data_IF_633993264856
#
_entry.id   IF_633993264856
#
_cell.length_a   1.000
_cell.length_b   1.000
_cell.length_c   1.000
_cell.angle_alpha   90.00
_cell.angle_beta   90.00
_cell.angle_gamma   90.00
#
_symmetry.space_group_name_H-M   'P 1'
#
loop_
_entity.id
_entity.type
_entity.pdbx_description
1 polymer ?
#
# COMPACT_ATOMS: atom_id res chain seq x y z
N UNK A 1 6.42 -10.00 64.83
CA UNK A 1 7.08 -10.10 65.95
C UNK A 1 8.40 -10.67 66.15
N UNK A 2 9.90 -10.88 66.29
CA UNK A 2 10.47 -9.73 67.45
C UNK A 2 10.91 -8.36 66.07
N UNK A 3 11.45 -7.06 66.46
CA UNK A 3 11.65 -6.36 67.28
C UNK A 3 13.13 -5.72 67.56
N UNK A 4 13.72 -5.32 67.38
CA UNK A 4 14.93 -4.49 67.22
C UNK A 4 15.51 -3.43 65.97
N UNK A 5 14.80 -1.99 66.36
CA UNK A 5 15.62 -1.31 67.22
C UNK A 5 16.97 -0.96 66.87
N UNK A 6 17.18 -0.24 66.18
CA UNK A 6 18.58 1.17 66.87
C UNK A 6 18.71 2.24 65.83
N UNK A 7 18.56 3.13 66.68
CA UNK A 7 18.34 4.45 65.27
C UNK A 7 20.04 5.20 66.38
N UNK A 8 20.73 5.36 65.00
CA UNK A 8 21.83 6.33 65.42
C UNK A 8 21.86 7.54 64.62
N UNK A 9 21.89 8.61 65.05
CA UNK A 9 21.80 9.96 64.97
C UNK A 9 23.52 10.39 64.81
N UNK A 10 23.99 10.86 64.31
CA UNK A 10 25.35 12.01 64.24
C UNK A 10 25.89 12.34 63.13
N UNK A 11 26.49 12.88 62.64
CA UNK A 11 26.55 14.72 63.54
C UNK A 11 27.77 15.36 61.45
N UNK A 12 26.72 16.74 61.09
CA UNK A 12 27.63 18.23 60.53
C UNK A 12 28.75 17.50 60.34
N UNK A 13 29.17 18.20 59.42
CA UNK A 13 30.01 18.94 59.35
C UNK A 13 30.22 19.69 57.27
N UNK A 14 29.79 21.03 57.26
CA UNK A 14 29.75 22.13 56.53
C UNK A 14 31.64 22.80 56.28
N UNK A 15 32.03 22.36 55.31
CA UNK A 15 33.52 23.09 54.66
C UNK A 15 33.18 23.59 53.85
N UNK A 16 32.66 25.52 54.52
CA UNK A 16 33.36 26.67 53.22
C UNK A 16 35.14 26.38 52.79
N UNK A 17 34.92 26.04 51.87
CA UNK A 17 36.37 26.51 50.97
C UNK A 17 36.41 28.22 50.30
N UNK A 18 37.10 28.90 51.08
CA UNK A 18 36.71 30.39 50.27
C UNK A 18 37.77 30.86 49.05
N UNK A 19 36.99 31.54 48.22
CA UNK A 19 37.81 32.31 47.15
C UNK A 19 39.29 32.21 47.01
N UNK A 20 39.50 32.84 45.64
CA UNK A 20 41.01 32.67 45.40
C UNK A 20 40.50 33.22 43.70
N UNK A 21 40.60 34.25 43.73
CA UNK A 21 40.52 34.64 42.27
C UNK A 21 42.09 34.66 41.90
N UNK A 22 42.24 34.08 40.93
CA UNK A 22 43.36 34.07 39.67
C UNK A 22 43.27 34.39 38.63
N UNK A 23 43.90 35.45 37.55
CA UNK A 23 43.78 35.95 36.26
C UNK A 23 43.76 35.06 35.04
N UNK A 24 43.31 34.80 34.22
CA UNK A 24 43.52 34.23 32.93
C UNK A 24 44.64 34.99 32.29
N UNK A 25 45.75 34.33 31.30
CA UNK A 25 45.43 34.26 29.79
C UNK A 25 44.97 33.68 28.91
N UNK A 26 43.68 34.10 28.19
CA UNK A 26 42.99 33.37 27.00
C UNK A 26 43.59 33.28 25.94
N UNK A 27 43.96 31.71 25.44
CA UNK A 27 44.55 31.55 24.66
C UNK A 27 43.41 31.19 23.57
N UNK A 28 43.07 32.38 22.61
CA UNK A 28 42.60 32.13 21.80
C UNK A 28 42.58 30.95 20.68
N UNK A 29 42.18 29.81 20.81
CA UNK A 29 41.59 28.70 20.04
C UNK A 29 40.21 29.09 19.34
N UNK A 30 40.44 29.25 17.82
CA UNK A 30 39.26 29.98 17.33
C UNK A 30 38.89 28.25 17.44
N UNK A 31 37.30 27.93 17.56
CA UNK A 31 36.58 26.98 17.49
C UNK A 31 35.79 27.57 16.39
N UNK A 32 36.20 27.03 14.74
CA UNK A 32 35.12 26.85 13.81
C UNK A 32 34.06 25.58 14.04
N UNK A 33 32.66 26.15 15.40
CA UNK A 33 31.81 26.07 14.93
C UNK A 33 30.70 26.16 13.56
N UNK A 34 30.96 25.13 13.22
CA UNK A 34 30.19 24.80 11.80
C UNK A 34 28.67 24.69 12.46
N UNK A 35 27.76 24.58 11.16
CA UNK A 35 26.56 24.44 11.81
C UNK A 35 26.75 22.69 11.27
N UNK A 36 26.71 21.63 12.18
CA UNK A 36 26.37 20.47 12.28
C UNK A 36 25.04 20.35 11.50
N UNK A 37 25.71 20.04 9.85
CA UNK A 37 24.07 19.66 9.25
C UNK A 37 24.13 17.98 9.90
N UNK A 38 22.62 18.43 10.99
CA UNK A 38 22.11 17.01 11.47
C UNK A 38 21.90 16.22 9.66
N UNK A 39 22.51 15.27 10.21
CA UNK A 39 22.08 14.03 9.08
C UNK A 39 20.57 13.74 9.25
N UNK A 40 19.93 13.95 7.83
CA UNK A 40 18.25 13.57 8.08
C UNK A 40 18.49 12.05 7.33
N UNK A 41 18.79 11.44 8.37
CA UNK A 41 18.15 10.13 8.23
C UNK A 41 17.38 9.28 9.39
N UNK A 42 16.19 10.38 9.20
CA UNK A 42 14.49 9.78 9.56
C UNK A 42 14.40 8.62 8.76
N UNK A 43 15.12 7.30 8.68
CA UNK A 43 14.80 6.45 8.16
C UNK A 43 14.27 5.22 8.86
N UNK A 44 12.91 5.49 9.33
CA UNK A 44 12.02 4.35 10.00
C UNK A 44 10.40 4.82 9.55
N UNK A 45 10.50 5.25 8.28
CA UNK A 45 8.95 4.88 7.61
C UNK A 45 9.57 3.44 7.22
N UNK A 46 8.52 2.56 7.67
CA UNK A 46 8.26 0.99 7.21
C UNK A 46 8.07 1.50 5.62
N UNK A 47 9.04 1.03 4.77
CA UNK A 47 8.75 1.45 3.34
C UNK A 47 7.94 -0.15 3.29
N UNK A 48 6.47 0.21 2.87
CA UNK A 48 5.92 -0.55 2.34
C UNK A 48 5.90 -1.22 0.90
N UNK A 49 6.59 -1.99 0.54
CA UNK A 49 6.82 -2.06 -0.62
C UNK A 49 5.68 -2.59 -1.76
N UNK A 50 5.50 -2.13 -3.07
CA UNK A 50 4.58 -2.57 -4.03
C UNK A 50 4.64 -4.55 -3.99
N UNK A 51 3.76 -5.02 -4.07
CA UNK A 51 3.41 -6.43 -4.29
C UNK A 51 3.12 -6.86 -5.64
N UNK A 52 3.90 -7.75 -6.45
CA UNK A 52 4.07 -8.36 -7.49
C UNK A 52 2.13 -8.49 -7.96
N UNK A 53 1.81 -8.36 -9.02
CA UNK A 53 0.06 -7.66 -9.74
C UNK A 53 -0.36 -9.15 -9.03
N UNK A 54 0.08 -10.27 -9.35
CA UNK A 54 -0.66 -11.25 -8.80
C UNK A 54 -0.91 -11.87 -7.26
N UNK A 55 0.08 -11.04 -6.84
CA UNK A 55 -0.35 -11.20 -5.14
C UNK A 55 -1.32 -9.92 -4.93
N UNK A 56 -0.93 -8.62 -5.55
CA UNK A 56 -1.97 -7.64 -5.27
C UNK A 56 -3.58 -8.02 -5.29
N UNK A 57 -3.57 -8.50 -6.74
CA UNK A 57 -4.93 -8.56 -7.70
C UNK A 57 -5.19 -9.88 -7.78
N UNK A 58 -4.66 -10.94 -7.14
CA UNK A 58 -5.32 -12.49 -7.82
C UNK A 58 -6.75 -11.89 -8.07
N UNK A 59 -6.71 -13.13 -9.39
CA UNK A 59 -8.30 -13.16 -9.93
C UNK A 59 -8.41 -14.42 -10.53
N UNK A 60 -9.08 -15.21 -10.95
CA UNK A 60 -9.42 -16.36 -11.50
C UNK A 60 -10.98 -16.54 -12.67
N UNK A 61 -10.61 -16.76 -13.13
CA UNK A 61 -11.83 -16.94 -14.42
C UNK A 61 -12.74 -18.36 -14.15
N UNK A 62 -13.70 -18.61 -14.52
CA UNK A 62 -14.69 -19.58 -14.18
C UNK A 62 -15.87 -19.59 -15.42
N UNK A 63 -15.82 -20.97 -16.19
CA UNK A 63 -17.24 -20.83 -17.03
C UNK A 63 -18.49 -21.43 -16.14
N UNK A 64 -19.84 -20.60 -16.67
CA UNK A 64 -20.33 -21.00 -16.19
C UNK A 64 -21.74 -22.12 -16.92
N UNK A 65 -22.87 -20.73 -17.42
CA UNK A 65 -24.53 -21.29 -18.18
C UNK A 65 -23.13 -21.36 -19.84
N UNK A 66 -23.65 -21.84 -20.60
CA UNK A 66 -23.54 -21.93 -21.73
C UNK A 66 -23.03 -20.44 -22.56
N UNK A 67 -21.99 -19.66 -22.86
CA UNK A 67 -21.36 -18.16 -23.09
C UNK A 67 -21.41 -17.66 -22.18
N UNK A 68 -21.45 -17.61 -20.53
CA UNK A 68 -21.44 -16.61 -19.32
C UNK A 68 -20.00 -17.23 -19.16
N UNK A 69 -19.46 -15.99 -18.33
CA UNK A 69 -18.14 -16.17 -17.53
C UNK A 69 -18.34 -15.51 -16.04
N UNK A 70 -17.39 -16.27 -15.19
CA UNK A 70 -17.55 -15.83 -13.67
C UNK A 70 -15.65 -14.86 -13.80
N UNK A 71 -16.01 -13.86 -12.87
CA UNK A 71 -14.54 -13.42 -12.65
C UNK A 71 -14.58 -13.15 -11.17
N UNK A 72 -13.40 -13.88 -10.96
CA UNK A 72 -13.39 -13.50 -9.32
C UNK A 72 -12.00 -12.73 -8.46
N UNK A 73 -11.96 -11.86 -8.03
CA UNK A 73 -11.16 -11.22 -7.60
C UNK A 73 -10.95 -10.79 -6.53
N UNK A 74 -9.37 -11.48 -5.47
CA UNK A 74 -9.56 -11.19 -4.52
C UNK A 74 -8.37 -10.20 -4.05
N UNK A 75 -8.18 -9.00 -4.00
CA UNK A 75 -7.66 -7.45 -3.85
C UNK A 75 -6.87 -8.35 -2.13
N UNK A 76 -5.55 -8.01 -2.37
CA UNK A 76 -4.78 -8.12 -1.24
C UNK A 76 -5.66 -6.95 -0.08
N UNK A 77 -4.53 -6.83 0.81
CA UNK A 77 -5.14 -6.62 2.13
C UNK A 77 -4.44 -4.92 1.79
N UNK A 78 -5.32 -3.91 2.12
CA UNK A 78 -4.83 -2.09 1.58
C UNK A 78 -4.86 -2.18 0.30
N UNK A 79 -5.03 -2.99 -0.65
CA UNK A 79 -5.34 -2.85 -2.09
C UNK A 79 -6.76 -2.64 -2.48
N UNK A 80 -6.91 -2.28 -3.36
CA UNK A 80 -8.22 -1.51 -3.65
C UNK A 80 -8.32 -1.60 -6.06
N UNK A 81 -9.32 -2.59 -6.08
CA UNK A 81 -9.51 -2.02 -7.32
C UNK A 81 -10.46 -0.83 -8.05
N UNK A 82 -9.92 0.03 -9.16
CA UNK A 82 -10.79 0.78 -9.64
C UNK A 82 -12.42 0.48 -10.58
N UNK A 83 -13.80 0.79 -9.84
CA UNK A 83 -15.00 0.00 -10.70
C UNK A 83 -14.45 0.67 -12.64
N UNK A 84 -14.27 1.55 -12.19
CA UNK A 84 -14.17 2.46 -14.12
C UNK A 84 -13.15 2.04 -14.69
N UNK A 85 -12.49 1.17 -13.72
CA UNK A 85 -10.71 0.63 -14.54
C UNK A 85 -11.11 -1.01 -16.02
N UNK A 86 -12.51 -1.41 -15.07
CA UNK A 86 -12.66 -2.86 -15.57
C UNK A 86 -13.00 -2.52 -17.08
N UNK A 87 -12.60 -3.02 -18.04
CA UNK A 87 -13.44 -3.50 -19.39
C UNK A 87 -13.08 -4.92 -19.70
N UNK A 88 -13.70 -5.25 -20.68
CA UNK A 88 -13.61 -6.79 -20.78
C UNK A 88 -14.03 -6.74 -22.07
N UNK A 89 -13.48 -7.78 -23.13
CA UNK A 89 -13.07 -8.06 -24.73
C UNK A 89 -13.21 -9.56 -25.26
N UNK A 90 -14.04 -10.08 -26.00
CA UNK A 90 -13.91 -10.93 -26.68
C UNK A 90 -12.97 -10.85 -28.09
N UNK A 91 -12.00 -11.57 -28.05
CA UNK A 91 -11.35 -11.32 -29.44
C UNK A 91 -11.72 -12.89 -30.10
N UNK A 92 -11.87 -13.11 -31.35
CA UNK A 92 -12.46 -13.94 -32.02
C UNK A 92 -11.53 -14.31 -32.92
N UNK A 93 -10.68 -15.28 -33.11
CA UNK A 93 -9.46 -15.99 -33.91
C UNK A 93 -9.90 -17.13 -35.10
N UNK A 94 -9.44 -17.05 -36.43
CA UNK A 94 -8.58 -15.89 -36.62
C UNK A 94 -8.93 -14.66 -37.21
N UNK A 95 -10.43 -14.71 -36.88
CA UNK A 95 -11.05 -13.21 -37.95
C UNK A 95 -10.65 -12.03 -37.06
N UNK A 96 -9.85 -11.96 -36.04
CA UNK A 96 -9.07 -10.95 -35.44
C UNK A 96 -10.56 -9.81 -34.87
N UNK A 97 -11.59 -10.35 -34.62
CA UNK A 97 -12.90 -10.04 -34.04
C UNK A 97 -12.59 -9.05 -33.31
N UNK A 98 -12.73 -7.85 -32.54
CA UNK A 98 -12.99 -7.61 -31.25
C UNK A 98 -14.31 -6.98 -30.68
N UNK A 99 -14.67 -8.23 -30.00
CA UNK A 99 -15.94 -8.04 -29.52
C UNK A 99 -16.15 -7.38 -27.84
N UNK A 100 -16.81 -6.04 -27.59
CA UNK A 100 -17.38 -5.92 -26.04
C UNK A 100 -17.87 -7.00 -25.40
N UNK A 101 -17.55 -7.18 -24.44
CA UNK A 101 -18.08 -8.19 -23.67
C UNK A 101 -18.97 -7.67 -22.89
N UNK A 102 -20.75 -8.18 -22.43
CA UNK A 102 -21.56 -7.30 -21.67
C UNK A 102 -21.30 -8.05 -20.35
N UNK A 103 -21.44 -7.49 -19.01
CA UNK A 103 -21.06 -7.27 -17.90
C UNK A 103 -22.16 -6.55 -16.82
N UNK A 104 -21.92 -6.69 -15.26
CA UNK A 104 -22.92 -6.15 -14.22
C UNK A 104 -21.77 -5.75 -13.29
N UNK A 105 -21.52 -4.97 -12.60
CA UNK A 105 -20.82 -4.89 -11.68
C UNK A 105 -21.11 -3.95 -10.42
N UNK A 106 -21.16 -4.80 -9.41
CA UNK A 106 -22.14 -4.29 -7.87
C UNK A 106 -21.19 -2.71 -7.86
N UNK A 107 -22.54 -2.36 -6.66
CA UNK A 107 -22.04 -1.16 -5.82
C UNK A 107 -20.42 -1.72 -4.93
N UNK A 108 -19.96 -0.78 -5.31
CA UNK A 108 -18.60 -0.38 -4.43
C UNK A 108 -18.72 0.42 -3.45
N UNK A 109 -17.41 0.61 -3.10
CA UNK A 109 -16.77 1.79 -1.36
C UNK A 109 -16.71 3.53 -2.91
N UNK A 110 -17.46 4.26 -2.39
CA UNK A 110 -17.51 5.54 -2.61
C UNK A 110 -16.18 5.98 -2.06
N UNK A 111 -14.95 6.69 -2.57
CA UNK A 111 -13.17 7.11 -2.03
C UNK A 111 -13.42 8.28 -3.06
N UNK A 112 -12.62 8.91 -2.19
CA UNK A 112 -11.83 10.29 -2.67
C UNK A 112 -10.31 9.69 -2.90
N UNK A 113 -9.56 9.95 -3.79
CA UNK A 113 -7.98 9.35 -4.07
C UNK A 113 -7.25 10.71 -4.73
N UNK A 114 -5.94 10.48 -4.43
CA UNK A 114 -5.26 11.60 -5.23
C UNK A 114 -4.98 11.53 -6.76
N UNK A 115 -5.34 9.97 -7.05
CA UNK A 115 -5.07 10.09 -8.36
C UNK A 115 -6.46 10.13 -9.43
N UNK A 116 -7.49 9.78 -8.92
CA UNK A 116 -8.65 10.30 -9.93
C UNK A 116 -9.75 11.00 -9.33
N UNK A 117 -9.55 11.92 -8.03
CA UNK A 117 -10.88 12.01 -7.22
C UNK A 117 -12.22 11.16 -6.82
N UNK A 118 -12.70 11.62 -6.90
CA UNK A 118 -14.35 10.38 -6.59
C UNK A 118 -13.99 9.37 -6.91
N UNK A 119 -13.94 8.11 -6.98
CA UNK A 119 -14.29 7.39 -7.07
C UNK A 119 -14.73 5.93 -6.50
N UNK A 120 -15.21 5.12 -7.41
CA UNK A 120 -15.92 3.91 -6.10
C UNK A 120 -15.19 2.86 -6.77
N UNK A 121 -14.84 2.04 -5.58
CA UNK A 121 -13.62 0.96 -5.24
C UNK A 121 -13.82 -0.22 -4.79
N UNK A 122 -13.40 -0.97 -4.61
CA UNK A 122 -13.27 -2.81 -3.83
C UNK A 122 -12.05 -3.11 -3.43
N UNK A 123 -12.16 -3.10 -2.21
CA UNK A 123 -10.84 -3.52 -1.30
C UNK A 123 -10.79 -5.80 -1.35
N UNK A 124 -11.54 -6.14 -1.52
CA UNK A 124 -11.70 -7.48 -1.04
C UNK A 124 -11.93 -8.45 -2.19
N UNK A 125 -13.00 -9.53 -1.93
CA UNK A 125 -13.79 -10.66 -3.38
C UNK A 125 -14.37 -9.34 -3.64
N UNK A 126 -14.58 -9.17 -5.40
CA UNK A 126 -15.09 -8.83 -6.40
C UNK A 126 -15.35 -9.56 -7.25
N UNK A 127 -16.76 -10.13 -7.79
CA UNK A 127 -17.11 -10.95 -8.13
C UNK A 127 -17.88 -10.54 -9.71
N UNK A 128 -17.69 -10.21 -11.13
CA UNK A 128 -18.33 -10.01 -12.28
C UNK A 128 -18.72 -11.22 -12.87
N UNK A 129 -19.70 -11.20 -13.00
CA UNK A 129 -20.16 -12.01 -14.82
C UNK A 129 -20.39 -11.30 -15.91
N UNK A 130 -20.17 -12.20 -16.58
CA UNK A 130 -19.79 -11.79 -18.06
C UNK A 130 -21.23 -12.70 -19.05
N UNK A 131 -21.38 -12.20 -20.02
CA UNK A 131 -22.12 -12.12 -20.90
C UNK A 131 -21.33 -12.56 -22.75
N UNK A 132 -21.50 -13.49 -22.89
CA UNK A 132 -20.33 -13.49 -24.41
C UNK A 132 -21.54 -12.90 -25.19
N UNK A 133 -20.68 -12.10 -26.33
CA UNK A 133 -21.61 -11.38 -27.27
C UNK A 133 -22.05 -12.62 -28.46
N UNK A 134 -21.71 -14.06 -28.65
CA UNK A 134 -21.42 -14.73 -29.33
C UNK A 134 -20.55 -15.95 -28.81
N UNK A 135 -20.84 -17.33 -29.48
CA UNK A 135 -20.32 -18.84 -28.82
C UNK A 135 -18.84 -18.24 -29.33
N UNK A 136 -17.68 -18.59 -28.31
CA UNK A 136 -16.21 -18.72 -28.59
C UNK A 136 -15.57 -19.74 -29.46
N UNK A 137 -14.74 -18.96 -30.50
CA UNK A 137 -14.33 -19.84 -30.97
C UNK A 137 -13.18 -20.78 -30.15
N UNK A 138 -12.36 -21.67 -30.69
CA UNK A 138 -11.82 -22.54 -30.05
C UNK A 138 -10.37 -21.41 -29.28
N UNK A 139 -9.79 -21.23 -30.51
CA UNK A 139 -8.51 -20.02 -30.20
C UNK A 139 -9.13 -18.74 -29.03
N UNK A 140 -10.60 -18.44 -29.11
CA UNK A 140 -11.21 -17.18 -28.56
C UNK A 140 -10.12 -16.74 -27.49
N UNK A 141 -10.28 -15.55 -27.29
CA UNK A 141 -9.06 -14.91 -25.93
C UNK A 141 -9.98 -13.77 -25.03
N UNK A 142 -10.32 -13.97 -24.11
CA UNK A 142 -11.00 -13.02 -23.36
C UNK A 142 -9.95 -12.19 -22.72
N UNK A 143 -9.75 -10.92 -23.19
CA UNK A 143 -9.16 -9.98 -22.65
C UNK A 143 -10.02 -9.16 -21.34
N UNK A 144 -8.38 -9.32 -20.15
CA UNK A 144 -9.35 -8.69 -19.17
C UNK A 144 -8.73 -7.35 -18.66
N UNK A 145 -9.01 -6.39 -19.12
CA UNK A 145 -8.77 -5.33 -18.53
C UNK A 145 -9.03 -4.43 -16.81
N UNK A 146 -8.29 -4.30 -15.95
CA UNK A 146 -8.53 -3.47 -15.12
C UNK A 146 -7.28 -3.09 -14.42
N UNK A 147 -7.33 -1.61 -13.41
CA UNK A 147 -6.63 -0.84 -12.74
C UNK A 147 -6.79 -0.95 -10.91
N UNK A 148 -5.76 -0.66 -10.13
CA UNK A 148 -5.85 -1.00 -8.86
C UNK A 148 -4.94 -0.36 -8.05
N UNK A 149 -4.68 0.19 -6.85
CA UNK A 149 -4.10 0.53 -5.99
C UNK A 149 -3.77 0.16 -4.68
N UNK A 150 -2.76 0.81 -3.93
CA UNK A 150 -2.97 0.39 -2.68
C UNK A 150 -3.37 1.91 -1.88
N UNK A 151 -3.55 1.46 -0.45
CA UNK A 151 -3.86 2.73 0.36
C UNK A 151 -2.63 3.56 0.63
N UNK A 152 -1.45 3.09 0.70
CA UNK A 152 -0.03 3.95 0.77
C UNK A 152 0.37 4.58 -0.26
N UNK A 153 -0.11 4.59 -1.84
CA UNK A 153 0.00 5.71 -2.37
C UNK A 153 0.64 5.00 -3.52
N UNK A 154 0.73 3.97 -3.55
CA UNK A 154 0.79 3.42 -5.14
C UNK A 154 0.04 2.80 -6.05
N UNK A 155 -0.04 3.21 -6.99
CA UNK A 155 -0.80 2.89 -8.27
C UNK A 155 -0.25 1.77 -8.84
N UNK A 156 -0.96 0.65 -9.73
CA UNK A 156 -0.53 0.00 -10.14
C UNK A 156 -0.83 0.54 -11.74
N UNK A 157 0.07 0.20 -12.87
CA UNK A 157 -0.24 0.84 -13.97
C UNK A 157 -1.45 -0.13 -14.63
N UNK A 158 -2.45 0.89 -15.73
CA UNK A 158 -3.76 -0.27 -16.62
C UNK A 158 -3.01 -1.95 -16.89
N UNK A 159 -3.63 -2.72 -16.47
CA UNK A 159 -3.62 -3.96 -16.68
C UNK A 159 -4.38 -4.86 -18.27
N UNK A 160 -4.06 -5.24 -18.55
CA UNK A 160 -4.69 -6.04 -20.49
C UNK A 160 -4.06 -7.28 -20.19
N UNK A 161 -4.98 -8.32 -19.77
CA UNK A 161 -4.37 -9.55 -19.31
C UNK A 161 -5.18 -10.55 -20.66
N UNK A 162 -4.84 -11.31 -21.37
CA UNK A 162 -5.21 -12.20 -21.92
C UNK A 162 -5.58 -13.26 -21.37
N UNK A 163 -6.76 -14.23 -21.70
CA UNK A 163 -7.24 -15.56 -20.80
C UNK A 163 -7.68 -16.12 -22.22
N UNK A 164 -6.98 -17.37 -22.54
CA UNK A 164 -7.52 -18.70 -23.56
C UNK A 164 -8.95 -19.03 -23.18
N UNK A 165 -10.02 -19.36 -24.05
CA UNK A 165 -11.02 -19.45 -23.51
C UNK A 165 -11.07 -21.39 -24.20
#
# INVERSE_FOLDING_TARGET
MPTGLLLNLMHRAKILFACGLAVLPQILVAQLDGPSLGSFTDSSRSQRRPLPLEQAFPFYVSEGEPGTYRIVWEAAEEHYLYKHRFKFSLRQLPALKILPVAFEIPEGIHKTDQFFGEVEVYYSKLAIDLILPEKPSADAILVVEFQGCAEWGFCYPPQEIPFEL
#
